data_IF_876865891484
#
_entry.id   IF_876865891484
#
_cell.length_a   1.000
_cell.length_b   1.000
_cell.length_c   1.000
_cell.angle_alpha   90.00
_cell.angle_beta   90.00
_cell.angle_gamma   90.00
#
_symmetry.space_group_name_H-M   'P 1'
#
loop_
_entity.id
_entity.type
_entity.pdbx_description
1 polymer ?
#
# COMPACT_ATOMS: atom_id res chain seq x y z
N UNK A 1 -4.33 -47.96 46.82
CA UNK A 1 -5.41 -47.72 48.40
C UNK A 1 -4.55 -47.12 48.82
N UNK A 2 -5.01 -46.00 49.80
CA UNK A 2 -6.21 -45.16 50.14
C UNK A 2 -5.69 -43.76 49.45
N UNK A 3 -6.81 -42.81 49.14
CA UNK A 3 -8.24 -42.99 49.57
C UNK A 3 -8.33 -41.89 50.72
N UNK A 4 -9.04 -40.71 50.84
CA UNK A 4 -10.21 -40.16 51.41
C UNK A 4 -9.95 -40.18 53.44
N UNK A 5 -10.16 -38.97 53.59
CA UNK A 5 -10.59 -38.91 55.24
C UNK A 5 -9.23 -38.88 56.16
N UNK A 6 -8.90 -37.82 56.50
CA UNK A 6 -8.67 -36.80 57.21
C UNK A 6 -8.24 -34.93 57.33
N UNK A 7 -9.40 -34.59 57.59
CA UNK A 7 -9.30 -33.59 58.54
C UNK A 7 -10.89 -32.71 58.32
N UNK A 8 -11.46 -32.50 59.09
CA UNK A 8 -12.94 -31.69 58.97
C UNK A 8 -11.99 -30.41 59.58
N UNK A 9 -12.72 -29.63 59.04
CA UNK A 9 -13.09 -28.48 60.50
C UNK A 9 -14.82 -27.36 59.87
N UNK A 10 -15.50 -27.43 60.89
CA UNK A 10 -16.62 -27.31 61.24
C UNK A 10 -16.76 -25.94 60.37
N UNK A 11 -18.05 -25.46 59.99
CA UNK A 11 -18.32 -24.22 60.07
C UNK A 11 -18.52 -23.17 61.34
N UNK A 12 -18.81 -21.80 61.06
CA UNK A 12 -19.14 -20.47 61.52
C UNK A 12 -20.43 -20.09 61.17
N UNK A 13 -21.72 -20.09 62.37
CA UNK A 13 -22.69 -19.47 61.77
C UNK A 13 -22.84 -18.32 60.91
N UNK A 14 -24.29 -18.62 60.33
CA UNK A 14 -24.71 -16.92 59.67
C UNK A 14 -24.74 -16.12 60.85
N UNK A 15 -24.42 -14.88 59.95
CA UNK A 15 -24.60 -13.47 60.80
C UNK A 15 -24.53 -12.24 59.73
N UNK A 16 -25.67 -11.65 59.38
CA UNK A 16 -26.30 -10.35 59.55
C UNK A 16 -26.06 -9.42 58.80
N UNK A 17 -26.67 -8.87 57.99
CA UNK A 17 -26.31 -7.93 56.49
C UNK A 17 -25.59 -6.91 57.13
N UNK A 18 -24.93 -6.40 56.07
CA UNK A 18 -24.31 -4.89 55.81
C UNK A 18 -24.49 -4.80 54.55
N UNK A 19 -24.79 -3.11 55.12
CA UNK A 19 -25.17 -2.18 53.91
C UNK A 19 -24.61 -1.75 52.37
N UNK A 20 -24.99 -1.41 51.12
CA UNK A 20 -24.89 -1.51 50.59
C UNK A 20 -23.99 0.28 50.54
N UNK A 21 -22.50 0.23 50.75
CA UNK A 21 -21.61 1.21 50.80
C UNK A 21 -21.11 1.42 49.25
N UNK A 22 -21.52 2.65 48.48
CA UNK A 22 -21.02 3.44 47.43
C UNK A 22 -19.69 4.05 47.84
N UNK A 23 -18.71 3.63 46.55
CA UNK A 23 -17.39 4.67 46.55
C UNK A 23 -17.74 5.51 45.50
N UNK A 24 -17.11 6.37 45.97
CA UNK A 24 -16.61 7.81 44.43
C UNK A 24 -15.29 7.53 44.31
N UNK A 25 -14.47 7.65 43.12
CA UNK A 25 -13.43 7.84 42.61
C UNK A 25 -13.29 9.02 41.85
N UNK A 26 -12.43 9.81 41.88
CA UNK A 26 -11.94 11.25 40.76
C UNK A 26 -10.56 10.55 40.20
N UNK A 27 -11.02 10.10 38.60
CA UNK A 27 -9.86 9.96 37.65
C UNK A 27 -9.65 11.48 37.07
N UNK A 28 -8.51 11.52 36.34
CA UNK A 28 -8.11 12.15 35.50
C UNK A 28 -8.48 11.81 33.97
N UNK A 29 -9.13 12.97 33.57
CA UNK A 29 -9.51 12.33 31.84
C UNK A 29 -9.68 13.28 30.81
N UNK A 30 -9.17 12.85 29.49
CA UNK A 30 -8.87 14.14 28.51
C UNK A 30 -10.28 13.89 27.25
N UNK A 31 -10.80 14.70 27.44
CA UNK A 31 -11.97 15.39 26.76
C UNK A 31 -11.80 15.05 25.10
N UNK A 32 -10.56 15.71 24.91
CA UNK A 32 -10.62 15.30 23.24
C UNK A 32 -9.81 14.27 22.58
N UNK A 33 -9.08 13.25 23.50
CA UNK A 33 -9.09 11.81 23.38
C UNK A 33 -10.50 11.23 23.44
N UNK A 34 -11.49 11.50 24.44
CA UNK A 34 -12.76 10.79 24.98
C UNK A 34 -11.78 9.67 25.38
N UNK A 35 -10.78 9.30 26.13
CA UNK A 35 -10.42 8.30 27.09
C UNK A 35 -9.38 8.82 28.29
N UNK A 36 -9.54 8.14 29.42
CA UNK A 36 -8.76 7.86 30.68
C UNK A 36 -6.77 7.98 30.09
N UNK A 37 -6.30 8.84 30.13
CA UNK A 37 -4.94 8.54 29.78
C UNK A 37 -4.11 7.62 30.57
N UNK A 38 -3.55 6.73 29.92
CA UNK A 38 -2.44 5.66 30.29
C UNK A 38 -0.98 6.55 30.67
N UNK A 39 -0.61 7.13 30.11
CA UNK A 39 0.40 8.37 30.73
C UNK A 39 0.07 9.91 30.18
N UNK A 40 0.74 10.58 31.48
CA UNK A 40 0.75 11.84 31.28
C UNK A 40 1.75 12.92 31.26
N UNK A 41 1.71 13.78 31.05
CA UNK A 41 3.12 14.75 31.03
C UNK A 41 3.60 15.02 32.90
N UNK A 42 5.19 14.96 32.65
CA UNK A 42 5.94 15.17 33.89
C UNK A 42 4.82 15.48 35.11
N UNK A 43 3.94 16.94 34.73
CA UNK A 43 3.54 17.99 35.47
C UNK A 43 2.19 16.92 35.81
N UNK A 44 1.56 15.73 35.57
CA UNK A 44 0.53 14.79 35.81
C UNK A 44 -0.58 15.83 35.05
N UNK A 45 -0.93 17.13 34.25
CA UNK A 45 -2.06 17.68 33.95
C UNK A 45 -2.32 17.61 32.65
N UNK A 46 -1.58 17.23 31.91
CA UNK A 46 -1.90 17.54 30.52
C UNK A 46 -1.71 16.19 29.57
N UNK A 47 -2.44 15.56 28.85
CA UNK A 47 -2.53 14.54 28.15
C UNK A 47 -1.17 14.53 26.64
N UNK A 48 -0.36 12.96 26.69
CA UNK A 48 0.56 13.35 26.00
C UNK A 48 0.18 12.82 24.92
N UNK A 49 -0.97 12.64 24.57
CA UNK A 49 -1.41 12.31 22.91
C UNK A 49 -1.54 13.48 22.25
N UNK A 50 -2.34 14.38 22.78
CA UNK A 50 -3.09 16.05 22.16
C UNK A 50 -2.72 16.92 23.66
N UNK A 51 -1.95 16.72 23.97
CA UNK A 51 -1.34 17.97 24.95
C UNK A 51 -2.42 18.81 25.68
N UNK A 52 -3.43 18.66 25.64
CA UNK A 52 -4.72 19.24 26.54
C UNK A 52 -4.83 19.20 27.47
N UNK A 53 -5.41 19.84 28.79
CA UNK A 53 -5.50 19.80 30.03
C UNK A 53 -6.39 19.02 30.18
N UNK A 54 -5.78 18.15 31.71
CA UNK A 54 -7.17 16.88 31.83
C UNK A 54 -7.94 17.12 33.03
N UNK A 55 -9.20 16.52 32.49
CA UNK A 55 -10.45 17.36 33.53
C UNK A 55 -10.84 16.18 34.50
N UNK A 56 -11.34 16.44 36.20
CA UNK A 56 -11.61 15.41 36.25
C UNK A 56 -12.45 15.12 36.77
N UNK A 57 -12.99 13.81 36.41
CA UNK A 57 -13.76 13.33 36.67
C UNK A 57 -14.49 12.00 37.63
N UNK A 58 -15.85 12.11 37.72
CA UNK A 58 -16.01 11.76 39.20
C UNK A 58 -16.88 10.68 38.61
N UNK A 59 -16.45 9.22 39.34
CA UNK A 59 -17.39 8.19 39.00
C UNK A 59 -17.91 7.76 40.37
N UNK A 60 -19.40 7.66 40.68
CA UNK A 60 -19.67 6.25 41.64
C UNK A 60 -19.89 5.32 40.89
N UNK A 61 -19.15 4.24 41.30
CA UNK A 61 -18.96 2.82 41.65
C UNK A 61 -20.15 2.25 42.36
N UNK A 62 -20.64 0.49 41.85
CA UNK A 62 -21.73 0.29 43.01
C UNK A 62 -20.96 -0.80 43.76
N UNK A 63 -20.91 -0.81 45.34
CA UNK A 63 -20.10 -1.62 45.72
C UNK A 63 -20.29 -3.31 45.85
N UNK A 64 -20.30 -3.65 44.40
CA UNK A 64 -20.65 -5.11 44.46
C UNK A 64 -19.40 -5.82 44.06
N UNK A 65 -18.57 -5.29 43.88
CA UNK A 65 -17.01 -5.71 42.87
C UNK A 65 -16.06 -6.41 43.85
N UNK A 66 -16.33 -6.43 44.90
CA UNK A 66 -14.75 -6.68 45.52
C UNK A 66 -15.38 -7.37 47.07
N UNK A 67 -15.99 -8.69 46.59
CA UNK A 67 -16.05 -10.01 47.78
C UNK A 67 -15.34 -10.76 46.91
N UNK A 68 -14.03 -11.22 47.72
CA UNK A 68 -13.26 -12.57 46.86
C UNK A 68 -14.36 -13.49 47.56
N UNK A 69 -14.76 -14.26 46.46
CA UNK A 69 -15.10 -15.51 45.76
C UNK A 69 -13.87 -16.42 45.18
N UNK A 70 -13.62 -17.32 45.71
CA UNK A 70 -12.84 -18.44 44.73
C UNK A 70 -14.18 -18.54 43.68
N UNK A 71 -13.79 -18.38 42.48
CA UNK A 71 -14.31 -18.18 41.23
C UNK A 71 -14.01 -19.88 40.62
N UNK A 72 -15.68 -20.53 40.48
CA UNK A 72 -15.21 -21.46 40.36
C UNK A 72 -15.52 -21.71 39.14
N UNK A 73 -14.28 -22.96 38.35
CA UNK A 73 -14.05 -23.32 37.18
C UNK A 73 -15.13 -23.48 35.89
N UNK A 74 -16.34 -23.63 36.80
CA UNK A 74 -17.71 -23.74 36.26
C UNK A 74 -18.11 -22.06 35.87
N UNK A 75 -17.81 -20.70 36.98
CA UNK A 75 -18.15 -19.54 36.66
C UNK A 75 -17.00 -19.06 35.55
N UNK A 76 -15.84 -19.58 35.64
CA UNK A 76 -14.62 -19.25 34.70
C UNK A 76 -15.75 -19.97 32.93
N UNK A 77 -15.68 -21.05 33.35
CA UNK A 77 -16.08 -21.34 31.86
C UNK A 77 -18.07 -20.70 31.33
N UNK A 78 -18.65 -20.30 32.36
CA UNK A 78 -19.67 -19.69 31.63
C UNK A 78 -19.54 -18.38 31.50
N UNK A 79 -18.65 -17.61 32.00
CA UNK A 79 -18.02 -16.09 31.56
C UNK A 79 -17.27 -16.55 30.37
N UNK A 80 -16.52 -17.26 30.14
CA UNK A 80 -16.33 -17.72 28.76
C UNK A 80 -17.18 -17.97 27.93
N UNK A 81 -17.91 -18.77 28.18
CA UNK A 81 -18.80 -18.96 27.15
C UNK A 81 -19.78 -17.88 26.89
N UNK A 82 -20.52 -16.66 28.06
CA UNK A 82 -20.60 -15.91 27.56
C UNK A 82 -19.96 -15.10 26.94
N UNK A 83 -18.93 -14.55 26.88
CA UNK A 83 -17.91 -13.82 25.89
C UNK A 83 -17.63 -14.67 24.20
N UNK A 84 -17.52 -16.32 24.16
CA UNK A 84 -17.85 -16.88 23.13
C UNK A 84 -19.19 -16.60 22.64
N UNK A 85 -20.04 -16.62 23.53
CA UNK A 85 -21.67 -16.20 23.15
C UNK A 85 -22.10 -14.76 22.62
N UNK A 86 -21.12 -13.23 23.17
CA UNK A 86 -21.11 -11.93 22.67
C UNK A 86 -20.21 -12.10 21.14
N UNK A 87 -19.14 -12.53 21.26
CA UNK A 87 -18.66 -13.12 19.90
C UNK A 87 -18.99 -13.61 18.44
N UNK A 88 -20.44 -14.47 18.85
CA UNK A 88 -21.04 -15.52 18.51
C UNK A 88 -22.35 -14.83 17.93
N UNK A 89 -23.06 -14.12 18.75
CA UNK A 89 -24.13 -13.35 18.03
C UNK A 89 -23.84 -12.06 17.48
N UNK A 90 -22.84 -11.82 17.07
CA UNK A 90 -22.67 -10.66 16.21
C UNK A 90 -22.65 -11.25 14.44
N UNK A 91 -22.68 -12.84 14.60
CA UNK A 91 -22.43 -13.15 13.52
C UNK A 91 -24.13 -13.08 12.37
N UNK A 92 -24.87 -13.13 12.92
CA UNK A 92 -26.22 -13.01 12.33
C UNK A 92 -27.31 -11.92 12.98
N UNK A 93 -26.62 -10.84 12.08
CA UNK A 93 -27.67 -9.46 12.00
C UNK A 93 -27.26 -8.26 12.26
N UNK A 94 -27.05 -7.44 11.12
CA UNK A 94 -26.83 -6.12 10.99
C UNK A 94 -26.17 -5.35 11.96
N UNK A 95 -25.16 -4.80 12.45
CA UNK A 95 -24.15 -3.85 12.78
C UNK A 95 -23.09 -3.41 12.02
N UNK A 96 -22.75 -2.38 11.88
CA UNK A 96 -21.16 -1.80 11.41
C UNK A 96 -20.66 -1.71 12.95
N UNK A 97 -20.17 -2.88 12.87
CA UNK A 97 -18.81 -3.36 14.15
C UNK A 97 -18.16 -3.74 13.06
N UNK A 98 -16.63 -2.53 12.92
CA UNK A 98 -15.33 -3.17 12.03
C UNK A 98 -14.47 -4.29 12.51
N UNK A 99 -15.35 -5.73 12.94
CA UNK A 99 -14.70 -6.98 12.84
C UNK A 99 -14.33 -7.05 11.04
N UNK A 100 -12.80 -7.11 10.92
CA UNK A 100 -12.03 -7.74 9.67
C UNK A 100 -13.19 -9.34 9.04
N UNK A 101 -14.12 -8.97 8.36
CA UNK A 101 -14.41 -10.30 7.78
C UNK A 101 -13.63 -10.79 6.63
N UNK A 102 -12.90 -11.76 6.28
CA UNK A 102 -12.70 -12.63 5.38
C UNK A 102 -13.36 -11.84 4.26
N UNK A 103 -12.38 -11.61 3.13
CA UNK A 103 -12.71 -11.63 2.13
C UNK A 103 -13.30 -13.06 1.45
N UNK A 104 -14.46 -12.88 0.63
CA UNK A 104 -14.98 -13.85 -0.20
C UNK A 104 -14.16 -14.55 -1.18
N UNK A 105 -13.85 -15.96 -1.51
CA UNK A 105 -13.27 -16.46 -2.31
C UNK A 105 -13.73 -16.17 -3.70
N UNK A 106 -14.72 -15.83 -3.77
CA UNK A 106 -15.12 -15.18 -5.59
C UNK A 106 -14.12 -13.75 -5.29
N UNK A 107 -13.81 -12.85 -4.72
CA UNK A 107 -13.34 -11.53 -4.98
C UNK A 107 -12.28 -11.96 -5.19
N UNK A 108 -11.33 -13.07 -3.95
CA UNK A 108 -10.07 -13.23 -4.02
C UNK A 108 -9.82 -13.78 -5.18
N UNK A 109 -10.12 -14.42 -6.08
CA UNK A 109 -10.06 -15.25 -6.76
C UNK A 109 -9.93 -14.18 -8.56
N UNK A 110 -10.73 -13.16 -8.58
CA UNK A 110 -10.66 -12.12 -9.18
C UNK A 110 -10.02 -11.21 -9.15
N UNK A 111 -8.82 -11.18 -7.79
CA UNK A 111 -7.82 -10.41 -8.06
C UNK A 111 -6.51 -10.90 -9.35
N UNK A 112 -6.68 -11.90 -9.18
CA UNK A 112 -5.82 -13.28 -10.19
C UNK A 112 -3.65 -12.85 -9.70
N UNK A 113 -3.34 -13.61 -10.14
CA UNK A 113 -1.73 -13.71 -9.91
C UNK A 113 -0.99 -13.36 -11.73
N UNK A 114 0.09 -12.71 -11.46
CA UNK A 114 0.88 -13.12 -12.58
C UNK A 114 2.02 -13.00 -12.02
N UNK A 115 3.02 -13.68 -13.03
CA UNK A 115 4.73 -13.62 -12.92
C UNK A 115 5.16 -12.54 -12.65
N UNK A 116 6.04 -11.94 -11.30
CA UNK A 116 6.57 -11.02 -11.92
C UNK A 116 7.83 -11.07 -12.52
N UNK A 117 7.61 -9.77 -13.41
CA UNK A 117 8.58 -9.33 -14.35
C UNK A 117 9.58 -8.43 -13.97
N UNK A 118 10.47 -7.79 -14.91
CA UNK A 118 11.02 -6.69 -14.61
C UNK A 118 10.96 -5.32 -13.93
N UNK A 119 9.34 -4.97 -15.12
CA UNK A 119 8.72 -3.91 -14.49
C UNK A 119 7.64 -4.02 -13.09
N UNK A 120 7.84 -5.04 -12.60
CA UNK A 120 6.87 -5.24 -11.57
C UNK A 120 8.17 -5.32 -10.04
N UNK A 121 9.38 -5.50 -10.22
CA UNK A 121 10.43 -5.83 -9.40
C UNK A 121 11.27 -4.66 -9.22
N UNK A 122 11.76 -4.13 -10.15
CA UNK A 122 12.71 -3.43 -10.46
C UNK A 122 12.37 -1.49 -10.47
N UNK A 123 12.96 -0.62 -9.30
CA UNK A 123 12.78 0.35 -9.53
C UNK A 123 13.90 1.46 -10.67
N UNK A 124 13.52 2.20 -11.38
CA UNK A 124 14.32 3.20 -11.98
C UNK A 124 14.57 4.65 -11.68
N UNK A 125 15.37 5.13 -11.15
CA UNK A 125 15.68 6.40 -10.72
C UNK A 125 16.79 6.61 -12.20
N UNK A 126 16.02 8.01 -12.72
CA UNK A 126 17.30 8.80 -13.61
C UNK A 126 17.73 10.27 -12.41
N UNK A 127 18.78 10.34 -12.55
CA UNK A 127 19.05 11.50 -11.97
C UNK A 127 20.21 11.73 -12.67
N UNK A 128 19.34 13.42 -13.07
CA UNK A 128 20.21 14.54 -14.02
C UNK A 128 21.30 15.32 -12.96
N UNK A 129 21.84 15.92 -13.83
CA UNK A 129 22.77 16.78 -13.15
C UNK A 129 22.28 18.26 -13.49
N UNK A 130 22.20 18.60 -11.98
CA UNK A 130 21.01 19.84 -11.91
C UNK A 130 20.06 19.92 -11.58
N UNK A 131 19.62 19.01 -11.82
CA UNK A 131 17.99 19.13 -10.81
C UNK A 131 18.22 17.80 -9.62
N UNK A 132 17.08 18.67 -8.84
CA UNK A 132 17.39 18.01 -7.41
C UNK A 132 16.09 16.60 -7.37
N UNK A 133 17.20 16.03 -7.18
CA UNK A 133 16.26 14.62 -6.03
C UNK A 133 16.19 13.61 -7.27
N UNK A 134 15.64 12.44 -7.93
CA UNK A 134 15.73 11.20 -8.60
C UNK A 134 13.91 11.34 -9.30
N UNK A 135 14.16 11.20 -10.85
CA UNK A 135 12.85 11.34 -11.56
C UNK A 135 13.04 9.54 -11.61
N UNK A 136 11.33 9.16 -11.13
CA UNK A 136 11.22 7.72 -11.50
C UNK A 136 10.98 7.75 -12.99
N UNK A 137 11.85 6.16 -13.52
CA UNK A 137 11.01 5.89 -14.45
C UNK A 137 10.70 4.02 -14.75
N UNK A 138 10.07 4.10 -15.71
CA UNK A 138 9.20 2.21 -15.75
C UNK A 138 10.22 1.66 -16.57
N UNK A 139 10.90 0.70 -16.62
CA UNK A 139 11.45 -0.31 -17.36
C UNK A 139 10.37 -0.91 -18.45
N UNK A 140 10.86 -1.11 -19.73
CA UNK A 140 10.61 -2.22 -20.93
C UNK A 140 10.78 -3.31 -20.37
N UNK A 141 9.86 -4.68 -20.46
CA UNK A 141 9.57 -5.59 -20.54
C UNK A 141 10.33 -6.23 -21.69
N UNK A 142 11.18 -5.29 -22.62
CA UNK A 142 12.29 -6.41 -23.12
C UNK A 142 13.75 -5.39 -23.69
N UNK A 143 14.63 -5.51 -24.36
CA UNK A 143 15.64 -5.45 -24.10
C UNK A 143 16.69 -5.65 -22.15
N UNK A 144 17.78 -5.30 -22.52
CA UNK A 144 18.15 -5.09 -20.81
C UNK A 144 17.41 -3.91 -20.14
N UNK A 145 17.70 -4.78 -18.57
CA UNK A 145 17.21 -3.29 -17.64
C UNK A 145 18.88 -3.24 -16.80
N UNK A 146 19.75 -1.99 -17.62
CA UNK A 146 20.73 -2.36 -16.65
C UNK A 146 20.71 -0.66 -16.47
N UNK A 147 21.48 -0.18 -15.48
CA UNK A 147 22.09 1.01 -14.95
C UNK A 147 23.24 1.64 -16.16
N UNK A 148 22.87 3.23 -16.64
CA UNK A 148 23.82 3.77 -17.14
C UNK A 148 24.40 4.89 -16.28
N UNK A 149 25.70 4.93 -16.12
CA UNK A 149 26.32 6.16 -15.35
C UNK A 149 27.46 7.43 -16.11
N UNK A 150 27.24 8.39 -16.19
CA UNK A 150 28.08 9.47 -16.63
C UNK A 150 27.24 9.75 -18.46
N UNK A 151 26.32 9.55 -19.14
CA UNK A 151 25.76 9.49 -20.17
C UNK A 151 25.52 11.15 -20.54
N UNK A 152 25.61 11.39 -21.20
CA UNK A 152 25.09 12.49 -21.95
C UNK A 152 23.33 12.41 -22.78
N UNK A 153 22.53 13.28 -22.36
CA UNK A 153 21.18 13.10 -22.73
C UNK A 153 21.38 13.61 -24.10
N UNK A 154 20.57 13.10 -25.28
CA UNK A 154 20.26 13.87 -26.53
C UNK A 154 18.31 13.85 -27.05
N UNK A 155 17.78 14.75 -27.27
CA UNK A 155 16.68 14.75 -27.78
C UNK A 155 16.54 14.34 -29.42
N UNK A 156 15.83 13.19 -29.39
CA UNK A 156 15.71 13.02 -30.88
C UNK A 156 14.65 13.62 -31.60
N UNK A 157 14.97 13.18 -32.79
CA UNK A 157 15.05 14.10 -34.42
C UNK A 157 14.53 13.65 -35.05
N UNK A 158 13.20 13.11 -35.59
CA UNK A 158 11.95 13.78 -34.96
C UNK A 158 12.12 13.15 -33.66
N UNK A 159 11.14 13.77 -32.95
CA UNK A 159 10.83 13.39 -31.51
C UNK A 159 10.07 12.48 -31.06
N UNK A 160 9.46 11.94 -32.43
CA UNK A 160 8.88 10.39 -32.05
C UNK A 160 9.41 9.47 -32.57
N UNK A 161 10.83 9.71 -33.23
CA UNK A 161 11.60 8.73 -33.72
C UNK A 161 11.06 7.85 -34.59
N UNK A 162 9.69 7.68 -35.09
CA UNK A 162 9.22 6.88 -35.89
C UNK A 162 9.35 6.70 -36.83
N UNK A 163 10.32 7.75 -38.08
CA UNK A 163 11.37 8.16 -38.87
C UNK A 163 12.75 7.83 -38.94
N UNK A 164 13.78 7.90 -39.43
CA UNK A 164 15.09 7.68 -39.37
C UNK A 164 15.58 9.57 -38.55
N UNK A 165 16.22 9.11 -37.49
CA UNK A 165 16.60 10.19 -37.03
C UNK A 165 17.71 11.48 -37.68
N UNK A 166 17.34 12.93 -38.30
CA UNK A 166 18.23 13.71 -38.27
C UNK A 166 19.04 13.92 -37.76
N UNK A 167 19.03 13.75 -36.18
CA UNK A 167 20.50 13.87 -35.33
C UNK A 167 21.27 12.77 -35.00
N UNK A 168 21.15 11.53 -36.13
CA UNK A 168 21.31 10.03 -35.70
C UNK A 168 23.13 10.51 -35.03
N UNK A 169 23.75 11.33 -35.89
CA UNK A 169 25.51 10.99 -35.51
C UNK A 169 25.74 11.64 -34.09
N UNK A 170 25.16 12.84 -33.38
CA UNK A 170 24.70 12.68 -32.02
C UNK A 170 24.82 12.30 -31.06
N UNK A 171 24.16 10.93 -31.45
CA UNK A 171 23.15 9.98 -30.19
C UNK A 171 23.97 8.79 -29.77
N UNK A 172 25.40 8.63 -30.86
CA UNK A 172 26.29 7.61 -29.87
C UNK A 172 26.84 7.57 -28.21
N UNK A 173 26.67 6.79 -27.64
CA UNK A 173 26.81 6.37 -26.18
C UNK A 173 25.96 7.61 -25.74
N UNK A 174 24.82 7.79 -26.12
CA UNK A 174 24.16 9.02 -25.20
C UNK A 174 22.85 8.14 -24.62
N UNK A 175 21.94 9.01 -24.03
CA UNK A 175 20.86 8.60 -23.71
C UNK A 175 19.90 9.32 -24.65
N UNK A 176 19.09 8.21 -25.08
CA UNK A 176 18.46 9.33 -26.52
C UNK A 176 16.54 9.04 -25.74
N UNK A 177 16.19 10.46 -25.53
CA UNK A 177 14.99 11.13 -24.98
C UNK A 177 13.89 10.78 -25.94
N UNK A 178 12.96 10.38 -26.56
CA UNK A 178 11.86 10.33 -27.62
C UNK A 178 10.47 10.91 -26.88
N UNK A 179 9.54 10.41 -28.02
CA UNK A 179 7.84 10.81 -27.09
C UNK A 179 7.80 9.33 -27.90
N UNK A 180 6.52 8.65 -26.96
CA UNK A 180 5.46 7.38 -27.52
C UNK A 180 4.84 8.32 -28.52
N UNK A 181 4.49 7.24 -29.44
CA UNK A 181 3.14 7.22 -30.43
C UNK A 181 3.97 7.54 -31.97
N UNK A 182 3.29 7.24 -32.91
CA UNK A 182 3.99 6.56 -34.32
C UNK A 182 4.57 5.57 -34.77
N UNK A 183 5.07 4.94 -34.12
CA UNK A 183 5.16 3.44 -33.87
C UNK A 183 5.64 2.65 -32.45
N UNK A 184 5.43 1.48 -32.94
CA UNK A 184 6.37 0.29 -32.20
C UNK A 184 7.79 0.88 -30.98
N UNK A 185 7.01 0.36 -29.62
CA UNK A 185 8.20 0.59 -28.88
C UNK A 185 9.62 0.00 -29.33
N UNK A 186 9.91 -1.26 -29.67
CA UNK A 186 10.71 -1.95 -30.07
C UNK A 186 11.75 -1.06 -31.52
N UNK A 187 10.82 -0.59 -32.53
CA UNK A 187 11.30 -0.23 -33.18
C UNK A 187 11.98 0.96 -33.15
N UNK A 188 11.17 1.92 -32.48
CA UNK A 188 12.31 3.26 -31.82
C UNK A 188 13.44 2.80 -31.03
N UNK A 189 13.18 1.97 -30.32
CA UNK A 189 14.57 1.12 -29.53
C UNK A 189 15.34 0.91 -30.62
N UNK A 190 15.28 0.19 -31.21
CA UNK A 190 16.09 -0.31 -31.91
C UNK A 190 16.65 0.64 -33.06
N UNK A 191 15.93 1.44 -34.05
CA UNK A 191 16.38 2.58 -34.39
C UNK A 191 17.33 3.52 -33.79
N UNK A 192 16.90 3.72 -32.59
CA UNK A 192 18.13 4.49 -31.55
C UNK A 192 19.46 3.65 -31.24
N UNK A 193 19.21 2.45 -30.97
CA UNK A 193 20.35 1.17 -31.00
C UNK A 193 20.91 1.45 -32.20
N UNK A 194 20.36 1.17 -33.75
CA UNK A 194 21.22 1.72 -34.95
C UNK A 194 22.33 2.85 -34.96
N UNK A 195 21.28 4.18 -34.05
CA UNK A 195 22.02 5.00 -34.36
C UNK A 195 23.01 5.08 -33.06
N UNK A 196 23.43 4.52 -32.68
CA UNK A 196 24.53 3.65 -31.56
C UNK A 196 24.17 4.31 -29.88
N UNK A 197 22.66 4.47 -29.77
CA UNK A 197 22.71 4.99 -28.42
C UNK A 197 23.18 4.24 -27.32
N UNK A 198 23.34 4.42 -26.24
CA UNK A 198 23.45 3.92 -24.88
C UNK A 198 22.29 3.26 -24.27
N UNK A 199 21.36 3.93 -24.95
CA UNK A 199 19.84 3.60 -23.65
C UNK A 199 18.81 4.53 -24.03
N UNK A 200 17.57 4.50 -23.90
CA UNK A 200 16.27 5.39 -24.39
C UNK A 200 15.61 5.58 -23.26
N UNK A 201 15.38 6.62 -23.12
CA UNK A 201 13.64 7.35 -21.65
C UNK A 201 12.60 7.74 -23.14
N UNK A 202 11.96 7.05 -23.05
CA UNK A 202 10.38 7.57 -23.76
C UNK A 202 9.03 7.99 -22.73
N UNK A 203 9.08 9.19 -23.50
CA UNK A 203 8.12 9.73 -22.77
C UNK A 203 6.71 9.47 -23.16
N UNK A 204 6.08 9.54 -21.83
CA UNK A 204 4.54 9.21 -22.09
C UNK A 204 3.71 10.89 -22.52
N UNK A 205 2.98 10.37 -23.85
CA UNK A 205 2.02 11.43 -24.44
C UNK A 205 0.47 11.71 -23.44
N UNK A 206 0.01 11.07 -22.62
CA UNK A 206 -0.85 10.91 -21.42
C UNK A 206 -0.51 10.94 -19.85
N UNK A 207 -1.26 11.77 -19.47
CA UNK A 207 -1.40 12.02 -17.92
C UNK A 207 -1.60 11.03 -17.57
N UNK A 208 -1.28 9.49 -17.35
CA UNK A 208 -1.56 8.47 -16.80
C UNK A 208 -0.45 8.17 -16.32
N UNK A 209 -0.47 7.16 -15.45
CA UNK A 209 0.63 6.17 -14.76
C UNK A 209 1.06 5.48 -15.86
N UNK A 210 2.71 5.53 -15.97
CA UNK A 210 3.34 4.51 -17.29
C UNK A 210 3.40 3.58 -17.04
N UNK A 211 2.36 2.97 -17.91
CA UNK A 211 2.62 1.59 -17.97
C UNK A 211 3.92 0.80 -18.60
N UNK A 212 3.86 -0.52 -18.01
CA UNK A 212 5.34 -1.24 -18.41
C UNK A 212 5.03 -1.16 -20.13
N UNK A 213 5.91 -0.92 -20.94
CA UNK A 213 6.76 -1.03 -22.49
C UNK A 213 6.68 -2.17 -22.92
N UNK A 214 5.49 -2.88 -23.42
CA UNK A 214 5.32 -4.39 -23.65
C UNK A 214 5.79 -4.53 -25.31
N UNK A 215 6.70 -5.76 -25.70
CA UNK A 215 6.59 -5.92 -26.76
C UNK A 215 5.49 -6.76 -27.39
N UNK A 216 4.83 -5.98 -28.29
CA UNK A 216 3.25 -6.69 -28.69
C UNK A 216 3.03 -7.74 -30.19
N UNK A 217 4.47 -7.24 -30.82
CA UNK A 217 5.03 -7.52 -32.16
C UNK A 217 5.70 -8.83 -32.54
N UNK A 218 6.80 -9.04 -31.05
CA UNK A 218 7.92 -10.02 -31.12
C UNK A 218 8.86 -9.06 -31.84
N UNK A 219 8.87 -7.66 -31.88
CA UNK A 219 9.96 -7.20 -32.74
C UNK A 219 10.63 -7.01 -31.89
N UNK A 220 11.34 -7.67 -30.51
CA UNK A 220 12.44 -6.93 -29.16
C UNK A 220 13.15 -7.74 -29.70
N UNK A 221 13.60 -8.53 -30.05
CA UNK A 221 14.41 -9.92 -30.28
C UNK A 221 15.91 -9.51 -30.38
N UNK A 222 16.18 -8.12 -30.84
CA UNK A 222 17.63 -7.85 -31.08
C UNK A 222 17.66 -6.67 -30.44
N UNK A 223 17.08 -5.96 -29.65
CA UNK A 223 16.81 -4.97 -28.81
C UNK A 223 18.04 -5.15 -27.33
N UNK A 224 19.18 -4.48 -27.79
CA UNK A 224 20.81 -5.02 -26.62
C UNK A 224 20.32 -3.75 -25.72
N UNK A 225 20.20 -3.05 -26.08
CA UNK A 225 20.28 -1.46 -25.03
C UNK A 225 18.89 -1.23 -24.26
N UNK A 226 18.97 -0.72 -22.96
CA UNK A 226 17.99 -0.25 -22.22
C UNK A 226 17.26 0.38 -22.27
N UNK A 227 15.85 0.49 -21.71
CA UNK A 227 14.87 1.29 -22.57
C UNK A 227 13.96 1.64 -21.41
N UNK A 228 13.19 2.55 -20.98
CA UNK A 228 12.68 3.24 -20.22
C UNK A 228 11.45 3.87 -20.17
N UNK A 229 10.39 4.19 -19.24
CA UNK A 229 9.28 5.07 -19.71
C UNK A 229 9.37 6.36 -18.55
N UNK A 230 8.96 7.57 -19.08
CA UNK A 230 8.46 8.09 -17.98
C UNK A 230 7.03 9.47 -18.15
N UNK A 231 6.34 9.53 -17.10
CA UNK A 231 5.24 9.88 -16.97
C UNK A 231 5.55 11.33 -18.10
N UNK A 232 3.95 11.57 -18.51
CA UNK A 232 3.82 12.90 -19.17
C UNK A 232 4.67 14.15 -18.55
N UNK A 233 4.06 14.23 -17.46
CA UNK A 233 4.17 15.24 -16.19
C UNK A 233 5.59 15.63 -16.21
N UNK A 234 6.44 14.94 -15.81
CA UNK A 234 7.69 14.70 -15.33
C UNK A 234 8.91 15.12 -16.68
N UNK A 235 8.32 13.86 -17.69
CA UNK A 235 9.25 14.07 -19.14
C UNK A 235 8.83 15.49 -19.54
N UNK A 236 7.91 15.99 -19.74
CA UNK A 236 7.42 17.07 -20.39
C UNK A 236 9.23 18.42 -19.71
N UNK A 237 8.81 18.07 -18.25
CA UNK A 237 9.99 19.50 -17.76
C UNK A 237 11.24 18.88 -17.61
N UNK A 238 11.62 17.49 -18.11
CA UNK A 238 12.74 16.98 -18.39
C UNK A 238 13.45 17.63 -19.57
N UNK A 239 12.16 17.37 -20.90
CA UNK A 239 12.24 17.78 -22.29
C UNK A 239 12.94 19.13 -22.16
N UNK A 240 11.98 19.98 -21.34
CA UNK A 240 11.84 21.45 -21.32
C UNK A 240 13.80 21.83 -20.58
N UNK A 241 13.67 21.12 -19.58
CA UNK A 241 15.32 21.38 -19.14
C UNK A 241 16.32 21.53 -20.05
N UNK A 242 16.47 20.27 -20.61
CA UNK A 242 17.27 19.62 -22.08
C UNK A 242 17.32 20.78 -22.80
N UNK A 243 16.57 21.23 -23.74
CA UNK A 243 16.31 22.46 -24.53
C UNK A 243 16.28 23.99 -24.09
N UNK A 244 16.65 23.79 -22.48
CA UNK A 244 16.76 25.14 -22.06
C UNK A 244 18.80 25.17 -21.96
N UNK A 245 18.85 24.27 -21.89
CA UNK A 245 20.65 24.28 -21.93
C UNK A 245 21.66 24.16 -22.93
N UNK A 246 21.00 24.62 -24.13
CA UNK A 246 21.75 24.96 -26.04
C UNK A 246 22.94 24.24 -25.73
N UNK A 247 23.93 24.94 -25.23
CA UNK A 247 25.23 24.76 -25.46
C UNK A 247 26.49 24.01 -23.95
N UNK A 248 25.36 23.40 -23.19
CA UNK A 248 25.76 22.59 -22.16
C UNK A 248 24.83 21.13 -22.25
N UNK A 249 26.04 20.35 -22.53
CA UNK A 249 25.79 18.75 -22.41
C UNK A 249 25.38 18.27 -21.00
N UNK A 250 23.62 18.08 -20.94
CA UNK A 250 23.29 17.66 -20.10
C UNK A 250 23.98 16.11 -19.71
N UNK A 251 23.99 15.92 -18.66
CA UNK A 251 24.40 14.54 -17.89
C UNK A 251 23.26 13.74 -17.25
N UNK A 252 23.44 12.78 -17.23
CA UNK A 252 22.00 11.80 -16.34
C UNK A 252 22.54 10.37 -15.92
N UNK A 253 22.16 10.11 -14.72
CA UNK A 253 22.63 8.54 -14.24
C UNK A 253 21.40 7.77 -14.60
N UNK A 254 21.15 7.06 -15.24
CA UNK A 254 19.93 5.88 -14.78
C UNK A 254 20.47 4.63 -13.77
N UNK A 255 19.79 4.72 -12.33
CA UNK A 255 20.09 3.80 -11.44
C UNK A 255 18.67 2.69 -11.61
N UNK A 256 19.28 1.54 -11.60
CA UNK A 256 18.73 0.18 -11.48
C UNK A 256 18.47 -0.60 -10.61
N UNK A 257 17.76 -0.26 -9.42
CA UNK A 257 17.42 -1.11 -8.49
C UNK A 257 16.76 -2.26 -8.62
N UNK A 258 17.70 -3.61 -8.61
CA UNK A 258 16.99 -4.80 -9.02
C UNK A 258 16.14 -5.34 -7.33
N UNK A 259 15.02 -5.80 -7.56
CA UNK A 259 15.06 -6.91 -6.20
C UNK A 259 13.78 -5.67 -4.99
N UNK A 260 13.94 -4.13 -6.08
CA UNK A 260 13.67 -3.44 -4.83
C UNK A 260 12.27 -3.40 -4.23
N UNK A 261 11.74 -3.99 -4.66
CA UNK A 261 10.02 -4.36 -3.79
C UNK A 261 10.01 -5.41 -3.23
N UNK A 262 10.19 -4.99 -1.94
CA UNK A 262 9.49 -6.54 -0.43
C UNK A 262 8.13 -6.22 -0.27
N UNK A 263 7.51 -7.46 -0.32
CA UNK A 263 6.30 -7.97 0.32
C UNK A 263 5.96 -7.92 1.76
N UNK A 264 5.66 -6.66 1.91
CA UNK A 264 5.57 -5.91 3.58
C UNK A 264 4.61 -7.07 4.39
N UNK A 265 4.43 -8.14 4.08
CA UNK A 265 3.66 -9.02 4.97
C UNK A 265 4.68 -10.44 5.62
N UNK A 266 5.82 -10.40 4.88
CA UNK A 266 6.53 -11.77 5.02
C UNK A 266 7.80 -10.92 4.61
N UNK A 267 8.05 -9.73 4.51
CA UNK A 267 9.35 -8.83 4.62
C UNK A 267 10.13 -9.35 3.75
N UNK A 268 9.97 -10.20 2.73
CA UNK A 268 10.62 -11.09 1.84
C UNK A 268 10.81 -10.05 0.19
N UNK A 269 12.02 -10.54 -0.62
CA UNK A 269 11.91 -9.74 -2.19
C UNK A 269 10.93 -9.98 -2.85
N UNK A 270 10.45 -9.28 -3.68
CA UNK A 270 9.59 -9.87 -4.83
C UNK A 270 10.69 -9.99 -6.28
N UNK A 271 10.99 -11.08 -6.45
CA UNK A 271 11.88 -11.18 -7.73
C UNK A 271 11.19 -11.84 -8.64
N UNK A 272 11.91 -11.67 -9.73
CA UNK A 272 11.32 -11.36 -11.22
C UNK A 272 11.29 -13.40 -11.09
N UNK A 273 9.92 -13.98 -11.70
CA UNK A 273 9.28 -15.56 -12.32
C UNK A 273 8.54 -15.49 -10.35
N UNK A 274 8.70 -14.72 -9.85
CA UNK A 274 7.76 -15.21 -8.69
C UNK A 274 6.38 -14.78 -8.75
N UNK A 275 5.26 -15.34 -8.16
CA UNK A 275 3.92 -15.50 -7.75
C UNK A 275 3.84 -14.32 -7.44
N UNK A 276 2.90 -13.36 -8.14
CA UNK A 276 2.36 -11.98 -7.29
C UNK A 276 1.33 -11.79 -7.65
N UNK A 277 0.44 -11.15 -6.72
CA UNK A 277 -0.74 -10.48 -6.81
C UNK A 277 -1.04 -8.99 -6.29
N UNK A 278 -1.69 -8.32 -7.00
CA UNK A 278 -2.04 -6.84 -6.84
C UNK A 278 -3.28 -6.82 -6.25
N UNK A 279 -3.63 -6.02 -5.31
CA UNK A 279 -4.61 -5.28 -5.17
C UNK A 279 -5.52 -4.36 -6.00
N UNK A 280 -6.81 -4.09 -5.63
CA UNK A 280 -7.54 -2.89 -6.36
C UNK A 280 -6.61 -1.32 -6.27
N UNK A 281 -6.16 -1.55 -5.00
CA UNK A 281 -5.33 -0.03 -5.02
C UNK A 281 -3.87 -0.04 -5.80
N UNK A 282 -3.32 -1.23 -6.76
CA UNK A 282 -1.84 -1.60 -7.29
C UNK A 282 -0.99 -2.14 -6.05
N UNK A 283 -1.44 -1.96 -4.91
CA UNK A 283 -0.02 -2.47 -3.73
C UNK A 283 0.08 -4.05 -4.28
N UNK A 284 1.68 -4.67 -4.29
CA UNK A 284 1.50 -5.50 -4.06
C UNK A 284 2.28 -6.31 -3.53
N UNK A 285 1.84 -7.93 -3.29
CA UNK A 285 2.17 -8.93 -2.68
C UNK A 285 2.36 -10.35 -3.16
N UNK A 286 3.54 -11.17 -2.56
CA UNK A 286 3.30 -12.52 -2.83
C UNK A 286 1.80 -12.97 -2.81
N UNK A 287 1.73 -13.60 -3.73
CA UNK A 287 0.24 -14.42 -4.15
C UNK A 287 0.25 -14.89 -2.57
N UNK A 288 0.46 -15.76 -2.04
CA UNK A 288 0.56 -17.09 -1.36
C UNK A 288 0.63 -15.93 0.58
N UNK A 289 1.26 -14.71 0.48
CA UNK A 289 0.86 -14.11 1.64
C UNK A 289 0.08 -12.98 1.89
N UNK A 290 -0.64 -12.49 0.27
CA UNK A 290 -1.70 -12.10 0.45
C UNK A 290 -3.35 -13.09 0.38
N UNK A 291 -2.82 -14.20 -0.25
CA UNK A 291 -4.27 -14.85 0.42
C UNK A 291 -4.49 -15.62 1.61
N UNK A 292 -3.49 -15.33 2.59
CA UNK A 292 -3.29 -15.97 3.98
C UNK A 292 -4.10 -14.55 4.79
N UNK A 293 -3.30 -13.48 4.51
CA UNK A 293 -3.89 -12.11 4.79
C UNK A 293 -5.59 -12.37 4.65
N UNK A 294 -6.08 -12.69 3.55
CA UNK A 294 -6.95 -12.11 2.86
C UNK A 294 -8.13 -13.01 3.44
N UNK A 295 -7.90 -14.13 4.28
CA UNK A 295 -8.66 -15.20 4.70
C UNK A 295 -8.67 -14.39 6.47
N UNK A 296 -8.24 -13.45 6.51
CA UNK A 296 -8.14 -13.17 8.32
C UNK A 296 -9.25 -11.40 8.09
N UNK A 297 -8.95 -11.10 6.91
CA UNK A 297 -9.51 -9.61 6.66
C UNK A 297 -9.75 -9.12 4.78
N UNK A 298 -10.27 -8.21 4.97
CA UNK A 298 -10.54 -8.08 3.17
C UNK A 298 -10.13 -6.84 3.03
N UNK A 299 -9.09 -6.18 3.26
CA UNK A 299 -8.27 -5.05 3.11
C UNK A 299 -6.74 -5.58 2.79
N UNK A 300 -6.17 -4.16 2.23
CA UNK A 300 -4.83 -3.74 2.06
C UNK A 300 -4.30 -3.93 3.20
N UNK A 301 -3.03 -4.57 3.04
CA UNK A 301 -1.95 -4.34 4.44
C UNK A 301 -1.22 -2.68 4.65
N UNK A 302 -1.43 -2.27 3.33
CA UNK A 302 -0.80 -1.08 2.81
C UNK A 302 -1.60 0.11 2.96
N UNK A 303 -2.70 0.06 1.99
CA UNK A 303 -3.49 1.11 2.58
C UNK A 303 -4.98 0.83 3.06
N UNK A 304 -5.38 -0.23 3.54
CA UNK A 304 -6.54 -0.72 3.81
C UNK A 304 -7.30 -0.18 3.41
N UNK A 305 -7.25 -0.24 1.82
CA UNK A 305 -8.58 -0.52 1.01
C UNK A 305 -8.93 -1.90 1.22
N UNK A 306 -10.38 -1.85 0.87
CA UNK A 306 -10.85 -3.05 0.65
C UNK A 306 -10.73 -3.60 -0.73
N UNK A 307 -10.84 -5.06 -0.88
CA UNK A 307 -11.21 -6.08 -2.57
C UNK A 307 -12.61 -5.87 -2.97
N UNK A 308 -13.63 -4.97 -2.42
CA UNK A 308 -15.30 -5.44 -2.74
C UNK A 308 -15.23 -3.14 -2.42
N UNK A 309 -15.22 -3.27 -4.17
CA UNK A 309 -15.83 -1.79 -4.01
C UNK A 309 -15.94 -1.98 -5.82
N UNK A 310 -17.50 -2.68 -5.87
CA UNK A 310 -17.93 -2.66 -7.51
C UNK A 310 -19.34 -2.49 -6.97
N UNK A 311 -19.61 -1.29 -6.76
CA UNK A 311 -21.28 -0.86 -6.36
C UNK A 311 -22.45 -1.44 -7.20
N UNK A 312 -23.11 -2.36 -7.25
CA UNK A 312 -24.31 -2.79 -7.92
C UNK A 312 -25.15 -1.44 -7.61
N UNK A 313 -25.32 -1.48 -9.16
CA UNK A 313 -26.11 -0.05 -9.30
C UNK A 313 -27.94 -0.21 -8.81
N UNK A 314 -28.20 0.49 -7.61
CA UNK A 314 -29.32 0.70 -7.49
C UNK A 314 -29.78 2.41 -7.17
N UNK A 315 -30.79 2.67 -8.27
CA UNK A 315 -31.64 3.72 -7.84
C UNK A 315 -32.12 3.88 -7.20
N UNK A 316 -31.88 4.49 -5.82
CA UNK A 316 -32.29 5.20 -4.72
C UNK A 316 -32.49 6.58 -4.99
N UNK A 317 -32.67 7.96 -4.70
CA UNK A 317 -32.92 9.30 -4.72
C UNK A 317 -33.07 9.73 -3.18
N UNK A 318 -31.76 9.91 -2.42
CA UNK A 318 -32.20 11.08 -1.36
C UNK A 318 -30.99 11.34 -1.23
N UNK A 319 -30.63 12.62 -1.37
CA UNK A 319 -29.50 13.70 -0.18
C UNK A 319 -28.58 13.32 0.32
N UNK A 320 -27.35 13.72 0.59
CA UNK A 320 -27.10 13.72 1.33
C UNK A 320 -25.99 14.18 0.84
N UNK A 321 -24.82 16.08 0.65
CA UNK A 321 -23.86 16.43 0.32
C UNK A 321 -22.36 16.34 0.97
N UNK A 322 -22.38 15.09 0.44
CA UNK A 322 -20.47 14.93 1.17
C UNK A 322 -19.75 13.84 0.56
N UNK A 323 -20.17 13.10 -0.92
CA UNK A 323 -19.62 12.46 -1.41
C UNK A 323 -18.64 12.85 -2.66
N UNK A 324 -18.64 14.30 -2.88
CA UNK A 324 -17.48 14.96 -3.88
C UNK A 324 -16.27 14.57 -3.22
N UNK A 325 -16.06 14.24 -2.05
CA UNK A 325 -14.10 14.69 -1.58
C UNK A 325 -13.22 13.11 -1.84
N UNK A 326 -14.37 12.00 -2.05
CA UNK A 326 -13.82 10.87 -2.70
C UNK A 326 -14.10 10.30 -3.72
N UNK A 327 -12.52 10.31 -4.48
CA UNK A 327 -12.38 10.70 -5.99
C UNK A 327 -12.86 9.03 -6.57
N UNK A 328 -13.94 8.89 -7.28
CA UNK A 328 -14.88 8.17 -8.27
C UNK A 328 -13.74 7.58 -9.37
N UNK A 329 -12.71 6.93 -8.72
CA UNK A 329 -11.46 6.32 -9.36
C UNK A 329 -12.52 4.73 -10.19
N UNK A 330 -13.33 4.85 -11.06
CA UNK A 330 -13.65 3.87 -11.98
C UNK A 330 -12.56 3.67 -12.78
N UNK A 331 -12.16 2.96 -12.33
CA UNK A 331 -10.93 1.85 -13.13
C UNK A 331 -11.28 1.14 -14.23
N UNK A 332 -12.49 1.16 -14.14
CA UNK A 332 -13.31 -0.13 -15.51
C UNK A 332 -12.63 0.51 -16.79
N UNK A 333 -12.43 1.95 -17.40
CA UNK A 333 -12.09 1.79 -18.85
C UNK A 333 -10.81 1.60 -19.55
N UNK A 334 -10.14 1.36 -18.06
CA UNK A 334 -8.83 1.45 -18.87
C UNK A 334 -7.67 0.15 -19.23
N UNK A 335 -8.82 -1.10 -19.65
CA UNK A 335 -9.00 -2.78 -20.35
C UNK A 335 -9.57 -2.65 -21.36
N UNK A 336 -10.15 -1.51 -21.72
CA UNK A 336 -11.09 -2.37 -23.15
C UNK A 336 -10.68 -1.26 -24.22
#
# INVERSE_FOLDING_TARGET
MASFDDLAFTGPPAADAAAASTATIVELFCRDCNEIPQSTTADGKRCLICGCELERRQQTIPGAMFAASETSVQELQAMVMRLLTEIGNDWNGGGDTGARRPASDEAVRNLGSFTADQASTIEVAVVVEGIKGEVIAIPGNFGPCESLKKCSVVIADPFDGAKPFQNANEMKNKIVVMARGGCTFAQKVLRAQAAGAAGVIIIQTVDVWPYTMTDSTGESKDVTIPAFMMSAKVGKGFVEFIRAKRDESVSADIIVRKDARECVICQVEMSIGMKVTRMPCQHMFHTGCLHEWLQIGNSCPICRVEIAAKRTTHNSSSTSQNAQQRGDFAWSEWFS
#
